data_IF_933740077348
#
_entry.id   IF_933740077348
#
_cell.length_a   1.000
_cell.length_b   1.000
_cell.length_c   1.000
_cell.angle_alpha   90.00
_cell.angle_beta   90.00
_cell.angle_gamma   90.00
#
_symmetry.space_group_name_H-M   'P 1'
#
loop_
_entity.id
_entity.type
_entity.pdbx_description
1 polymer ?
#
# COMPACT_ATOMS: atom_id res chain seq x y z
N UNK A 1 7.94 -11.23 -5.41
CA UNK A 1 6.59 -11.03 -4.56
C UNK A 1 4.99 -10.78 -5.06
N UNK A 2 4.22 -11.93 -4.24
CA UNK A 2 3.00 -11.87 -4.54
C UNK A 2 2.53 -10.03 -4.87
N UNK A 3 2.26 -10.02 -6.03
CA UNK A 3 1.12 -8.74 -6.80
C UNK A 3 0.39 -8.47 -5.65
N UNK A 4 -0.12 -7.10 -5.54
CA UNK A 4 -1.28 -6.53 -4.90
C UNK A 4 -2.36 -5.93 -5.94
N UNK A 5 -3.42 -6.77 -5.46
CA UNK A 5 -5.13 -7.04 -6.28
C UNK A 5 -5.37 -5.77 -7.04
N UNK A 6 -6.04 -6.20 -7.95
CA UNK A 6 -6.18 -4.51 -8.43
C UNK A 6 -7.21 -3.57 -7.66
N UNK A 7 -8.41 -4.80 -7.03
CA UNK A 7 -9.14 -4.06 -5.95
C UNK A 7 -8.88 -3.11 -4.99
N UNK A 8 -7.36 -3.46 -4.40
CA UNK A 8 -6.79 -3.30 -3.17
C UNK A 8 -6.24 -1.80 -3.82
N UNK A 9 -5.48 -1.72 -5.18
CA UNK A 9 -4.83 -0.12 -5.15
C UNK A 9 -5.62 1.09 -4.68
N UNK A 10 -7.33 1.06 -4.46
CA UNK A 10 -7.54 2.07 -4.47
C UNK A 10 -7.57 2.69 -2.72
N UNK A 11 -6.73 1.70 -2.48
CA UNK A 11 -6.64 1.50 -0.97
C UNK A 11 -5.29 1.23 -0.25
N UNK A 12 -4.28 1.23 -1.00
CA UNK A 12 -3.27 0.97 -0.75
C UNK A 12 -2.14 1.76 -0.26
N UNK A 13 -2.89 3.29 0.27
CA UNK A 13 -2.05 4.45 0.93
C UNK A 13 -2.91 4.05 2.56
N UNK A 14 -3.75 3.22 2.70
CA UNK A 14 -4.88 3.62 4.35
C UNK A 14 -3.95 2.67 5.04
N UNK A 15 -3.94 3.66 6.46
CA UNK A 15 -4.04 3.37 7.75
C UNK A 15 -3.79 1.89 7.57
N UNK A 16 -3.11 1.03 8.24
CA UNK A 16 -3.84 -0.37 8.96
C UNK A 16 -4.46 -1.29 8.02
N UNK A 17 -4.14 -0.89 6.47
CA UNK A 17 -4.57 -1.61 5.65
C UNK A 17 -3.23 -2.90 4.91
N UNK A 18 -4.00 -3.73 4.72
CA UNK A 18 -3.19 -4.95 4.21
C UNK A 18 -3.91 -6.09 3.23
N UNK A 19 -3.40 -6.12 1.90
CA UNK A 19 -3.98 -7.01 1.21
C UNK A 19 -3.92 -8.69 1.99
N UNK A 20 -4.78 -9.46 1.95
CA UNK A 20 -5.13 -10.36 2.38
C UNK A 20 -4.38 -11.50 1.12
N UNK A 21 -3.06 -11.38 1.38
CA UNK A 21 -2.31 -12.96 0.05
C UNK A 21 -2.64 -13.79 1.02
N UNK A 22 -3.07 -14.97 0.64
CA UNK A 22 -3.45 -15.81 1.08
C UNK A 22 -2.57 -17.27 1.77
N UNK A 23 -1.26 -16.08 2.12
CA UNK A 23 -0.37 -17.05 3.02
C UNK A 23 0.64 -15.69 3.93
N UNK A 24 -0.20 -15.02 4.77
CA UNK A 24 0.63 -13.19 4.96
C UNK A 24 0.75 -13.41 6.46
N UNK A 25 0.76 -14.84 7.11
CA UNK A 25 1.20 -14.87 8.65
C UNK A 25 2.89 -14.51 8.33
N UNK A 26 3.68 -13.96 7.05
CA UNK A 26 5.20 -14.40 7.04
C UNK A 26 5.62 -12.40 7.02
N UNK A 27 4.51 -11.71 7.08
CA UNK A 27 5.23 -10.34 6.79
C UNK A 27 4.57 -9.36 7.87
N UNK A 28 4.84 -9.40 9.14
CA UNK A 28 3.66 -8.67 10.23
C UNK A 28 4.22 -6.93 10.83
N UNK A 29 3.82 -6.33 9.35
CA UNK A 29 4.09 -5.10 8.80
C UNK A 29 2.37 -4.21 8.75
N UNK A 30 2.34 -3.46 9.85
CA UNK A 30 0.88 -3.05 10.27
C UNK A 30 0.46 -2.23 9.34
N UNK A 31 0.84 -2.18 8.15
CA UNK A 31 -0.19 -1.57 6.87
C UNK A 31 0.33 -0.02 7.23
N UNK A 32 1.66 0.13 7.87
CA UNK A 32 1.91 1.83 7.59
C UNK A 32 2.67 2.46 6.85
N UNK A 33 3.62 1.17 6.10
CA UNK A 33 4.66 2.53 5.32
C UNK A 33 4.18 2.71 4.04
N UNK A 34 3.23 2.67 3.51
CA UNK A 34 2.64 3.27 2.71
C UNK A 34 1.80 4.50 2.88
N UNK A 35 1.32 4.39 3.69
CA UNK A 35 0.87 5.58 4.22
C UNK A 35 1.28 6.90 5.02
N UNK A 36 2.93 6.64 5.64
CA UNK A 36 3.76 6.72 5.63
C UNK A 36 4.45 7.73 4.67
N UNK A 37 4.66 7.09 3.59
CA UNK A 37 4.74 7.61 2.25
C UNK A 37 4.00 8.61 1.77
N UNK A 38 2.69 8.41 1.67
CA UNK A 38 1.93 9.32 0.92
C UNK A 38 1.39 10.63 1.84
N UNK A 39 1.89 10.40 3.12
CA UNK A 39 1.85 11.71 3.49
C UNK A 39 3.44 12.64 3.93
N UNK A 40 4.51 11.89 3.36
CA UNK A 40 5.65 12.79 3.32
C UNK A 40 5.67 13.27 1.80
N UNK A 41 5.48 12.57 0.99
CA UNK A 41 4.96 13.13 -0.34
C UNK A 41 4.23 14.37 -0.46
N UNK A 42 2.93 14.12 -0.23
CA UNK A 42 1.56 15.11 -0.14
C UNK A 42 2.64 16.29 0.83
N UNK A 43 3.20 16.29 1.91
CA UNK A 43 3.85 17.18 2.62
C UNK A 43 5.32 18.01 2.00
N UNK A 44 5.73 17.54 0.95
CA UNK A 44 6.39 18.08 0.15
C UNK A 44 5.51 18.52 -1.28
N UNK A 45 4.41 18.76 -1.29
CA UNK A 45 3.57 18.81 -2.02
C UNK A 45 3.68 17.88 -3.66
N UNK A 46 4.39 16.77 -3.13
CA UNK A 46 4.18 15.91 -4.79
C UNK A 46 3.27 15.10 -4.48
N UNK A 47 2.78 14.11 -5.44
CA UNK A 47 1.74 13.46 -5.60
C UNK A 47 2.62 11.60 -6.12
N UNK A 48 1.63 10.72 -5.32
CA UNK A 48 2.24 9.21 -5.15
C UNK A 48 0.73 8.39 -5.88
N UNK A 49 1.29 7.71 -6.61
CA UNK A 49 0.06 6.87 -7.34
C UNK A 49 0.62 5.29 -7.37
N UNK A 50 0.10 4.04 -7.61
CA UNK A 50 0.12 2.89 -7.55
C UNK A 50 -0.84 2.91 -8.72
N UNK A 51 -0.39 1.48 -9.74
CA UNK A 51 -0.51 0.58 -10.76
C UNK A 51 -0.75 -0.40 -10.71
N UNK A 52 -1.17 -1.05 -11.38
CA UNK A 52 -1.43 -3.02 -11.63
C UNK A 52 -0.82 -2.62 -12.72
N UNK A 53 0.45 -3.59 -12.62
CA UNK A 53 0.95 -4.16 -13.54
C UNK A 53 0.16 -4.69 -15.27
N UNK A 54 0.69 -4.71 -16.11
CA UNK A 54 0.00 -4.84 -17.49
C UNK A 54 -0.54 -5.95 -17.35
#
# INVERSE_FOLDING_TARGET
GEGISAEFLPYVFDRFRQTQSSNTRQYGGLGLGLAIVKQMVEAHNGTVQSAAPD
#
